data_IF_182260798466
#
_entry.id   IF_182260798466
#
_cell.length_a   1.000
_cell.length_b   1.000
_cell.length_c   1.000
_cell.angle_alpha   90.00
_cell.angle_beta   90.00
_cell.angle_gamma   90.00
#
_symmetry.space_group_name_H-M   'P 1'
#
loop_
_entity.id
_entity.type
_entity.pdbx_description
1 polymer ?
#
# COMPACT_ATOMS: atom_id res chain seq x y z
N UNK A 1 -5.63 -11.83 -1.35
CA UNK A 1 -4.16 -10.61 -1.23
C UNK A 1 -3.74 -10.03 0.51
N UNK A 2 -4.73 -9.76 1.06
CA UNK A 2 -4.67 -9.19 2.47
C UNK A 2 -3.75 -9.72 3.06
N UNK A 3 -3.75 -11.88 3.35
CA UNK A 3 -3.23 -12.43 3.69
C UNK A 3 -1.77 -12.56 3.74
N UNK A 4 -2.10 -12.60 1.65
CA UNK A 4 -0.22 -12.55 1.35
C UNK A 4 0.62 -11.24 1.60
N UNK A 5 -0.17 -9.77 1.76
CA UNK A 5 0.67 -8.49 2.64
C UNK A 5 0.85 -8.85 3.54
N UNK A 6 0.21 -9.20 4.60
CA UNK A 6 0.52 -9.60 5.72
C UNK A 6 1.36 -10.62 6.48
N UNK A 7 2.02 -11.97 5.47
CA UNK A 7 2.78 -13.06 4.97
C UNK A 7 4.08 -12.02 4.82
N UNK A 8 4.03 -10.94 4.41
CA UNK A 8 5.62 -10.12 3.34
C UNK A 8 5.43 -9.19 4.86
N UNK A 9 4.40 -9.00 5.17
CA UNK A 9 4.94 -7.80 7.03
C UNK A 9 5.74 -8.49 7.70
N UNK A 10 6.40 -10.24 7.89
CA UNK A 10 6.86 -11.01 8.75
C UNK A 10 8.34 -11.00 8.26
N UNK A 11 8.67 -10.11 6.81
CA UNK A 11 10.20 -9.77 6.14
C UNK A 11 10.50 -8.81 6.96
N UNK A 12 11.46 -8.63 8.19
CA UNK A 12 12.18 -7.64 8.47
C UNK A 12 12.63 -6.26 7.71
N UNK A 13 11.90 -5.54 7.30
CA UNK A 13 13.03 -4.26 6.57
C UNK A 13 12.75 -2.93 7.51
N UNK A 14 13.05 -3.24 8.75
CA UNK A 14 13.07 -1.92 9.85
C UNK A 14 14.20 -1.27 9.70
N UNK A 15 14.49 -0.16 10.05
CA UNK A 15 15.56 0.81 10.62
C UNK A 15 15.18 1.06 12.16
N UNK A 16 15.06 1.27 13.22
CA UNK A 16 14.27 1.15 14.04
C UNK A 16 13.50 0.95 14.01
N UNK A 17 12.46 1.59 15.48
CA UNK A 17 11.13 1.44 15.64
C UNK A 17 10.28 2.33 14.55
N UNK A 18 10.66 3.79 13.77
CA UNK A 18 10.14 4.44 13.23
C UNK A 18 10.19 4.19 11.50
N UNK A 19 10.98 3.73 11.06
CA UNK A 19 11.32 3.65 9.53
C UNK A 19 10.73 1.84 9.25
N UNK A 20 10.27 1.68 8.37
CA UNK A 20 9.85 0.91 7.94
C UNK A 20 9.18 0.39 6.36
N UNK A 21 9.97 -0.55 5.29
CA UNK A 21 9.70 -0.43 4.17
C UNK A 21 8.78 -2.17 4.01
N UNK A 22 7.27 -1.19 3.74
CA UNK A 22 6.36 -2.03 3.36
C UNK A 22 6.25 -2.96 2.68
N UNK A 23 6.57 -4.27 2.60
CA UNK A 23 6.52 -5.29 1.32
C UNK A 23 4.91 -5.62 0.77
N UNK A 24 4.43 -5.73 1.98
CA UNK A 24 2.76 -5.82 1.62
C UNK A 24 2.30 -5.00 0.84
N UNK A 25 2.75 -3.81 0.60
CA UNK A 25 2.07 -2.45 -0.12
C UNK A 25 2.26 -3.22 -1.95
N UNK A 26 3.29 -3.99 -2.30
CA UNK A 26 3.25 -4.60 -3.81
C UNK A 26 2.20 -5.49 -3.81
N UNK A 27 1.74 -6.50 -2.94
CA UNK A 27 0.39 -7.71 -3.26
C UNK A 27 -0.67 -6.41 -3.36
N UNK A 28 -0.56 -5.74 -2.61
CA UNK A 28 -1.83 -4.88 -2.38
C UNK A 28 -2.09 -3.75 -3.57
N UNK A 29 -1.05 -2.80 -3.64
CA UNK A 29 -0.73 -2.50 -5.01
C UNK A 29 -1.29 -3.14 -6.24
N UNK A 30 -0.94 -4.37 -6.93
CA UNK A 30 -1.09 -5.39 -7.59
C UNK A 30 -2.75 -5.72 -7.75
N UNK A 31 -2.98 -6.09 -6.39
CA UNK A 31 -4.63 -6.05 -6.57
C UNK A 31 -5.59 -5.13 -7.20
N UNK A 32 -5.07 -3.96 -6.90
CA UNK A 32 -5.68 -2.68 -6.91
C UNK A 32 -5.72 -1.66 -8.10
N UNK A 33 -4.66 -2.27 -9.24
CA UNK A 33 -4.45 -2.21 -10.34
C UNK A 33 -5.45 -3.28 -11.16
N UNK A 34 -5.20 -4.65 -10.61
CA UNK A 34 -6.02 -5.60 -11.65
C UNK A 34 -7.84 -5.25 -11.10
N UNK A 35 -8.25 -4.94 -9.95
CA UNK A 35 -9.57 -4.96 -9.34
C UNK A 35 -10.19 -3.75 -9.27
N UNK A 36 -9.43 -2.42 -9.30
CA UNK A 36 -9.72 -1.47 -9.16
C UNK A 36 -10.55 -1.04 -7.45
N UNK A 37 -10.76 -0.17 -7.25
CA UNK A 37 -10.54 0.65 -6.16
C UNK A 37 -11.24 0.03 -5.02
N UNK A 38 -13.22 0.03 -5.57
CA UNK A 38 -13.57 -0.83 -4.40
C UNK A 38 -12.89 -1.97 -4.00
N UNK A 39 -12.66 -3.21 -4.57
CA UNK A 39 -12.48 -4.39 -3.74
C UNK A 39 -10.58 -4.11 -3.24
N UNK A 40 -10.28 -3.66 -3.80
CA UNK A 40 -8.64 -3.13 -2.78
C UNK A 40 -8.76 -2.39 -2.04
N UNK A 41 -10.00 -1.47 -1.93
CA UNK A 41 -10.32 -0.58 -0.06
C UNK A 41 -10.39 -1.70 0.69
N UNK A 42 -11.33 -2.70 0.60
CA UNK A 42 -11.83 -3.52 1.40
C UNK A 42 -10.62 -4.83 1.99
N UNK A 43 -9.81 -5.11 0.38
CA UNK A 43 -8.41 -5.77 0.75
C UNK A 43 -7.35 -5.61 1.88
N UNK A 44 -7.17 -4.27 1.45
CA UNK A 44 -7.09 -3.10 2.48
C UNK A 44 -7.16 -2.99 4.12
N UNK A 45 -8.72 -3.06 4.07
CA UNK A 45 -8.91 -2.86 5.48
C UNK A 45 -8.79 -4.37 6.02
N UNK A 46 -9.56 -5.84 5.59
CA UNK A 46 -8.88 -7.12 6.02
C UNK A 46 -7.21 -7.04 5.87
N UNK A 47 -6.51 -6.58 5.54
CA UNK A 47 -5.05 -6.52 5.67
C UNK A 47 -4.72 -6.09 7.28
N UNK A 48 -5.29 -4.58 7.06
CA UNK A 48 -5.39 -3.70 8.58
C UNK A 48 -5.70 -4.53 9.57
N UNK A 49 -6.55 -4.84 9.68
CA UNK A 49 -7.62 -6.52 10.80
C UNK A 49 -6.46 -7.41 11.08
N UNK A 50 -5.39 -7.88 9.89
CA UNK A 50 -5.07 -8.79 10.10
C UNK A 50 -3.77 -8.59 11.65
N UNK A 51 -2.96 -7.22 11.50
CA UNK A 51 -2.32 -6.99 12.09
C UNK A 51 -2.91 -7.06 13.99
N UNK A 52 -4.31 -7.27 14.39
CA UNK A 52 -4.89 -7.33 15.34
C UNK A 52 -5.21 -8.83 15.42
N UNK A 53 -5.50 -9.41 14.43
CA UNK A 53 -5.44 -10.88 14.40
C UNK A 53 -3.99 -11.84 14.54
N UNK A 54 -2.69 -11.40 14.49
CA UNK A 54 -1.54 -11.37 14.43
C UNK A 54 -1.03 -11.30 15.63
N UNK A 55 -1.94 -10.76 16.32
CA UNK A 55 -1.11 -9.58 17.31
C UNK A 55 0.37 -8.75 17.22
N UNK A 56 0.08 -8.68 16.25
CA UNK A 56 1.68 -7.46 15.42
C UNK A 56 0.91 -5.91 15.62
N UNK A 57 0.06 -6.05 15.84
CA UNK A 57 -0.74 -4.38 16.01
C UNK A 57 0.10 -4.04 17.07
N UNK A 58 0.71 -2.38 17.09
CA UNK A 58 1.22 -1.53 18.33
C UNK A 58 0.04 -0.85 19.37
N UNK A 59 -0.87 -0.91 20.49
CA UNK A 59 -1.43 -0.27 20.45
C UNK A 59 -1.47 0.89 21.52
N UNK A 60 -1.17 1.98 21.25
CA UNK A 60 -1.19 3.25 22.33
C UNK A 60 -2.88 3.40 22.74
N UNK A 61 -3.21 3.79 22.23
CA UNK A 61 -4.59 3.83 22.73
C UNK A 61 -5.88 3.40 21.09
N UNK A 62 -7.37 2.95 21.57
CA UNK A 62 -7.86 2.49 20.49
C UNK A 62 -8.38 3.51 19.54
N UNK A 63 -8.13 4.39 19.78
CA UNK A 63 -8.55 5.59 18.49
C UNK A 63 -6.88 5.90 17.44
N UNK A 64 -6.21 5.48 18.07
CA UNK A 64 -4.82 5.42 17.38
C UNK A 64 -4.74 3.92 16.24
N UNK A 65 -5.17 3.22 16.61
CA UNK A 65 -5.06 1.90 16.91
C UNK A 65 -5.54 1.77 15.62
N UNK A 66 -7.10 2.38 15.40
CA UNK A 66 -8.24 2.44 14.50
C UNK A 66 -7.43 3.58 12.83
N UNK A 67 -6.58 4.51 13.62
CA UNK A 67 -6.37 5.02 12.08
C UNK A 67 -4.92 4.49 11.76
N UNK A 68 -4.01 3.99 12.50
CA UNK A 68 -2.77 3.55 12.02
C UNK A 68 -3.15 1.72 11.13
N UNK A 69 -4.29 1.07 11.17
CA UNK A 69 -4.49 -0.22 11.27
C UNK A 69 -5.48 0.21 9.71
N UNK A 70 -6.86 -0.19 10.37
CA UNK A 70 -8.42 -0.39 9.44
C UNK A 70 -8.02 0.91 8.60
N UNK A 71 -8.13 2.31 9.02
CA UNK A 71 -8.09 3.10 7.73
C UNK A 71 -6.86 3.60 6.96
N UNK A 72 -5.88 3.26 8.11
CA UNK A 72 -3.99 3.91 6.52
C UNK A 72 -4.13 2.72 5.61
N UNK A 73 -4.43 1.21 6.40
CA UNK A 73 -4.08 0.19 5.07
C UNK A 73 -5.45 0.18 4.20
N UNK A 74 -7.14 0.39 4.79
CA UNK A 74 -7.88 1.05 3.77
C UNK A 74 -7.67 1.82 2.70
N UNK A 75 -6.85 2.96 2.92
CA UNK A 75 -6.33 4.17 2.10
C UNK A 75 -5.23 3.38 0.97
N UNK A 76 -5.02 2.52 0.98
CA UNK A 76 -3.95 1.37 0.39
C UNK A 76 -4.31 1.40 -0.66
N UNK A 77 -5.54 1.10 -0.97
CA UNK A 77 -6.47 0.81 -1.91
C UNK A 77 -6.68 1.78 -3.00
N UNK A 78 -6.65 3.18 -3.13
CA UNK A 78 -6.08 3.95 -3.96
C UNK A 78 -5.56 3.57 -5.02
N UNK A 79 -4.55 2.94 -4.95
CA UNK A 79 -3.92 2.36 -6.14
C UNK A 79 -4.80 2.21 -7.29
N UNK A 80 -5.78 1.70 -7.01
CA UNK A 80 -7.15 1.02 -7.65
C UNK A 80 -7.58 2.31 -8.48
N UNK A 81 -7.63 3.61 -8.22
CA UNK A 81 -8.36 4.48 -9.19
C UNK A 81 -7.38 4.85 -10.62
N UNK A 82 -5.79 3.82 -10.46
CA UNK A 82 -5.33 3.67 -11.58
C UNK A 82 -5.94 2.47 -12.72
N UNK A 83 -6.31 1.40 -11.93
CA UNK A 83 -6.80 0.74 -12.83
C UNK A 83 -7.28 0.83 -14.21
N UNK A 84 -8.46 1.53 -14.44
CA UNK A 84 -8.51 1.73 -16.13
C UNK A 84 -8.32 2.33 -16.68
N UNK A 85 -7.02 3.29 -16.20
CA UNK A 85 -6.02 4.03 -16.96
C UNK A 85 -5.06 2.63 -17.30
N UNK A 86 -4.69 1.74 -16.90
CA UNK A 86 -4.19 0.76 -17.14
C UNK A 86 -4.34 -0.17 -17.72
N UNK A 87 -5.26 -0.41 -17.78
CA UNK A 87 -6.44 -1.57 -18.61
C UNK A 87 -6.38 -0.76 -20.24
N UNK A 88 -6.91 0.33 -20.07
CA UNK A 88 -6.91 1.35 -21.70
C UNK A 88 -5.25 0.89 -22.28
N UNK A 89 -4.11 1.56 -21.27
CA UNK A 89 -3.42 1.76 -22.13
C UNK A 89 -2.81 0.37 -22.55
N UNK A 90 -2.64 -1.09 -21.96
CA UNK A 90 -2.98 -2.47 -22.12
C UNK A 90 -3.72 -3.04 -23.44
N UNK A 91 -4.77 -2.50 -23.53
CA UNK A 91 -6.04 -2.54 -24.65
C UNK A 91 -5.35 -1.75 -25.85
N UNK A 92 -4.50 -1.09 -25.56
CA UNK A 92 -3.93 0.04 -26.59
C UNK A 92 -2.40 -0.28 -27.06
N UNK A 93 -2.18 -1.38 -26.72
CA UNK A 93 -0.41 -1.98 -26.32
C UNK A 93 0.09 -0.59 -26.48
N UNK A 94 0.22 0.38 -25.53
CA UNK A 94 1.00 0.97 -25.09
C UNK A 94 1.50 1.20 -23.78
N UNK A 95 2.58 0.59 -23.65
CA UNK A 95 3.64 0.44 -22.85
C UNK A 95 3.75 1.32 -21.53
N UNK A 96 4.42 2.51 -22.62
CA UNK A 96 4.46 3.72 -21.58
C UNK A 96 3.34 4.11 -20.81
N UNK A 97 2.01 4.38 -21.13
CA UNK A 97 1.05 4.83 -20.69
C UNK A 97 1.00 3.92 -19.30
N UNK A 98 0.85 2.54 -19.55
CA UNK A 98 1.08 1.25 -18.83
C UNK A 98 1.54 1.40 -17.85
N UNK A 99 2.89 1.31 -17.70
CA UNK A 99 4.18 2.09 -17.13
C UNK A 99 3.70 3.20 -16.24
N UNK A 100 3.01 4.36 -16.49
CA UNK A 100 2.77 5.63 -16.17
C UNK A 100 1.47 5.60 -15.32
N UNK A 101 0.97 4.54 -15.65
CA UNK A 101 -0.69 4.12 -14.70
C UNK A 101 -0.02 3.35 -13.39
N UNK A 102 1.00 2.08 -13.43
CA UNK A 102 1.67 1.87 -11.82
C UNK A 102 2.16 2.59 -11.25
N UNK A 103 2.94 3.32 -11.83
CA UNK A 103 3.46 4.40 -11.24
C UNK A 103 2.91 5.54 -10.44
N UNK A 104 2.06 5.70 -11.01
CA UNK A 104 0.91 6.48 -10.23
C UNK A 104 -0.60 6.05 -9.28
N UNK A 105 -0.45 4.35 -9.59
CA UNK A 105 -1.54 3.78 -8.52
C UNK A 105 -0.55 3.25 -7.52
N UNK A 106 0.93 3.08 -7.43
CA UNK A 106 2.10 2.79 -6.68
C UNK A 106 1.87 3.84 -5.57
N UNK A 107 2.24 5.63 -6.12
CA UNK A 107 2.31 6.36 -5.38
C UNK A 107 1.10 7.13 -4.89
N UNK A 108 -0.22 7.22 -5.41
CA UNK A 108 -1.73 6.90 -4.95
C UNK A 108 -1.58 5.81 -3.71
N UNK A 109 -1.64 4.89 -3.76
CA UNK A 109 -1.93 3.99 -2.68
C UNK A 109 -0.92 4.24 -1.64
N UNK A 110 0.77 3.99 -1.72
CA UNK A 110 1.21 4.03 -0.97
C UNK A 110 1.12 6.20 -0.16
N UNK A 111 0.94 7.09 -0.98
CA UNK A 111 0.95 8.08 -0.33
C UNK A 111 -0.19 8.25 0.50
N UNK A 112 -1.31 7.66 0.14
CA UNK A 112 -2.62 7.95 0.70
C UNK A 112 -2.61 6.83 2.09
N UNK A 113 -2.03 5.99 2.03
CA UNK A 113 -1.65 5.12 4.03
C UNK A 113 -1.01 6.17 4.30
N UNK A 114 0.48 6.43 3.78
CA UNK A 114 1.37 6.81 4.62
C UNK A 114 0.75 8.03 5.37
N UNK A 115 -0.23 8.86 4.47
CA UNK A 115 -0.90 10.06 5.56
C UNK A 115 -1.36 9.84 6.07
N UNK A 116 -2.38 9.02 6.76
CA UNK A 116 -2.84 8.75 7.74
C UNK A 116 -1.87 7.80 8.92
N UNK A 117 -0.72 7.15 8.42
CA UNK A 117 0.42 7.33 9.46
C UNK A 117 1.02 8.52 9.74
N UNK A 118 1.86 9.09 8.94
CA UNK A 118 1.67 10.91 9.52
C UNK A 118 1.15 11.53 10.74
N UNK A 119 -0.68 11.36 10.02
CA UNK A 119 -1.31 11.86 11.35
C UNK A 119 -1.50 11.33 12.71
N UNK A 120 -1.62 9.99 12.59
CA UNK A 120 -1.45 9.43 13.87
C UNK A 120 0.34 9.30 14.03
N UNK A 121 1.19 9.12 14.06
CA UNK A 121 2.14 9.77 13.97
C UNK A 121 2.58 11.09 14.80
N UNK A 122 2.15 11.84 14.09
CA UNK A 122 2.11 13.30 14.72
C UNK A 122 1.02 13.24 16.16
N UNK A 123 -0.15 12.77 16.03
CA UNK A 123 -1.14 12.84 17.33
C UNK A 123 -1.07 12.03 18.22
N UNK A 124 -0.43 10.74 17.95
CA UNK A 124 -0.32 10.06 19.29
C UNK A 124 1.34 9.55 19.66
N UNK A 125 2.40 9.51 18.63
CA UNK A 125 3.95 9.10 18.76
C UNK A 125 4.52 10.30 19.04
N UNK A 126 4.48 11.55 19.50
CA UNK A 126 4.97 12.99 19.83
C UNK A 126 5.68 12.43 20.74
N UNK A 127 5.49 11.89 21.85
CA UNK A 127 6.58 11.61 22.73
C UNK A 127 7.53 10.58 22.34
N UNK A 128 7.70 9.92 21.58
CA UNK A 128 8.96 9.32 21.30
C UNK A 128 9.49 10.43 19.74
N UNK A 129 9.19 11.19 19.77
CA UNK A 129 9.97 12.11 18.54
C UNK A 129 11.75 12.23 19.15
N UNK A 130 12.42 11.75 17.85
CA UNK A 130 13.77 12.04 18.58
C UNK A 130 14.45 13.10 17.95
N UNK A 131 15.58 13.23 17.99
CA UNK A 131 16.61 14.51 17.83
C UNK A 131 16.07 15.84 17.95
N UNK A 132 15.27 15.96 19.34
CA UNK A 132 14.74 17.32 19.41
C UNK A 132 13.66 17.45 18.41
N UNK A 133 13.69 16.52 17.35
CA UNK A 133 12.22 17.24 16.46
C UNK A 133 10.95 17.55 17.07
N UNK A 134 10.16 18.41 16.57
CA UNK A 134 8.60 18.58 16.73
C UNK A 134 7.94 17.55 16.25
N UNK A 135 6.55 17.54 17.20
CA UNK A 135 6.28 15.90 16.78
C UNK A 135 5.98 15.57 15.11
N UNK A 136 5.05 16.28 14.76
CA UNK A 136 5.18 16.82 13.43
C UNK A 136 5.74 16.71 12.10
N UNK A 137 6.94 17.28 12.64
CA UNK A 137 8.67 17.20 11.49
C UNK A 137 8.67 15.57 11.61
N UNK A 138 9.28 15.36 13.15
CA UNK A 138 9.42 13.93 13.03
C UNK A 138 8.80 12.82 12.16
N UNK A 139 7.47 12.94 12.59
CA UNK A 139 6.32 12.09 12.12
C UNK A 139 6.24 12.23 10.26
N UNK A 140 6.53 13.53 9.83
CA UNK A 140 6.51 13.75 8.55
C UNK A 140 7.73 12.79 7.64
N UNK A 141 8.68 13.23 8.36
CA UNK A 141 10.75 12.22 8.06
C UNK A 141 10.26 11.36 8.06
N UNK A 142 9.60 10.77 9.28
CA UNK A 142 9.95 9.18 9.32
C UNK A 142 8.78 8.39 8.33
N UNK A 143 7.51 8.69 8.57
CA UNK A 143 6.42 7.94 7.70
C UNK A 143 6.60 8.55 6.55
N UNK A 144 7.12 10.05 5.86
CA UNK A 144 7.10 10.18 4.48
C UNK A 144 8.10 9.40 3.69
N UNK A 145 9.73 9.69 4.73
CA UNK A 145 10.51 8.04 4.05
C UNK A 145 10.13 6.78 3.97
N UNK A 146 9.34 6.28 4.60
CA UNK A 146 8.87 5.41 4.88
C UNK A 146 7.78 4.64 3.86
N UNK A 147 6.93 6.14 3.28
CA UNK A 147 5.90 5.58 2.10
C UNK A 147 6.96 5.81 1.06
N UNK A 148 7.76 6.60 0.65
CA UNK A 148 8.40 7.03 -0.73
C UNK A 148 9.32 5.73 -0.68
N UNK A 149 10.12 5.01 0.34
CA UNK A 149 10.70 3.67 0.31
C UNK A 149 9.64 2.65 0.04
N UNK A 150 8.92 2.39 0.63
CA UNK A 150 7.80 1.40 -0.11
C UNK A 150 6.88 1.67 -1.06
N UNK A 151 7.12 2.72 -1.64
CA UNK A 151 6.42 3.28 -3.05
C UNK A 151 7.34 2.75 -4.17
N UNK A 152 8.48 3.24 -4.25
CA UNK A 152 9.99 3.04 -4.70
C UNK A 152 10.42 1.19 -4.93
N UNK A 153 9.85 0.71 -4.20
CA UNK A 153 10.30 -0.44 -4.00
C UNK A 153 9.16 -1.33 -4.74
N UNK A 154 7.52 -1.19 -4.46
CA UNK A 154 6.41 -1.57 -5.09
C UNK A 154 6.79 -1.37 -6.12
N UNK A 155 6.61 -0.27 -6.60
CA UNK A 155 7.20 0.87 -8.59
C UNK A 155 7.61 -0.87 -9.01
N UNK A 156 9.48 -0.63 -8.58
CA UNK A 156 10.80 -1.50 -9.12
C UNK A 156 9.94 -3.12 -9.81
N UNK A 157 9.60 -3.42 -8.42
CA UNK A 157 8.76 -4.75 -8.33
C UNK A 157 7.73 -5.07 -9.64
N UNK A 158 6.62 -4.12 -9.83
CA UNK A 158 5.42 -4.35 -10.22
C UNK A 158 6.16 -3.55 -11.79
N UNK A 159 6.42 -2.60 -12.20
CA UNK A 159 7.61 -2.59 -13.26
C UNK A 159 8.20 -3.49 -13.85
N UNK A 160 8.90 -4.17 -12.55
CA UNK A 160 9.82 -5.94 -13.77
C UNK A 160 8.79 -6.79 -13.55
N UNK A 161 7.75 -6.73 -12.96
CA UNK A 161 6.17 -8.02 -12.69
C UNK A 161 5.77 -7.88 -14.98
N UNK A 162 6.04 -6.14 -14.73
CA UNK A 162 4.88 -5.90 -16.03
C UNK A 162 5.17 -6.18 -17.22
N UNK A 163 6.64 -5.93 -17.01
CA UNK A 163 7.65 -6.52 -18.15
C UNK A 163 8.25 -7.47 -18.62
N UNK A 164 7.78 -8.52 -17.48
CA UNK A 164 8.03 -9.96 -17.42
C UNK A 164 6.48 -10.67 -18.05
N UNK A 165 5.78 -10.11 -17.59
CA UNK A 165 4.19 -10.70 -17.70
C UNK A 165 3.43 -10.07 -17.27
N UNK A 166 2.80 -9.03 -18.43
CA UNK A 166 2.01 -7.96 -18.57
C UNK A 166 0.61 -8.52 -18.24
N UNK A 167 0.14 -10.03 -18.65
CA UNK A 167 -1.56 -10.68 -18.24
C UNK A 167 -1.36 -11.22 -16.73
N UNK A 168 -0.64 -10.99 -15.90
CA UNK A 168 -0.84 -11.03 -14.37
C UNK A 168 -1.38 -9.89 -13.97
N UNK A 169 -1.61 -8.59 -14.74
CA UNK A 169 -2.63 -7.42 -14.37
C UNK A 169 -3.68 -7.29 -15.10
N UNK A 170 -4.14 -8.23 -15.86
CA UNK A 170 -5.18 -8.85 -16.37
C UNK A 170 -6.29 -9.51 -15.30
N UNK A 171 -7.43 -9.13 -15.11
CA UNK A 171 -8.27 -9.97 -14.00
C UNK A 171 -8.47 -11.18 -15.40
N UNK A 172 -8.53 -12.24 -14.74
CA UNK A 172 -9.61 -13.64 -15.48
C UNK A 172 -10.79 -13.19 -15.54
N UNK A 173 -11.34 -13.09 -17.20
CA UNK A 173 -12.76 -13.36 -16.75
C UNK A 173 -13.18 -14.57 -17.20
N UNK A 174 -13.76 -14.83 -15.47
CA UNK A 174 -14.08 -16.43 -15.78
C UNK A 174 -15.08 -16.20 -16.98
N UNK A 175 -14.68 -17.19 -17.98
CA UNK A 175 -15.35 -17.39 -19.30
C UNK A 175 -16.74 -18.28 -18.04
N UNK A 176 -17.77 -17.56 -18.04
CA UNK A 176 -19.27 -18.60 -17.45
C UNK A 176 -19.28 -19.11 -19.10
N UNK A 177 -19.06 -20.37 -19.24
CA UNK A 177 -19.30 -20.97 -20.40
C UNK A 177 -21.27 -21.04 -19.84
N UNK A 178 -21.90 -20.27 -21.18
CA UNK A 178 -23.25 -20.96 -20.70
C UNK A 178 -23.04 -22.01 -21.81
N UNK A 179 -23.60 -23.17 -20.32
CA UNK A 179 -24.00 -24.63 -20.91
C UNK A 179 -25.54 -24.39 -21.67
#
# INVERSE_FOLDING_TARGET
MAALAMALHFVPLNIGSSFTISLGQIPLTLFALRRGTKPALFAGLLWGMLYFVTGTAYILTPVQALIEYPIAFTFAGFAGLYHEPLMQAMRDHNDARAKLAIAKGALAGAGARFFWHFVAGWAFWGAYALWGMKPWLFSLVMNGASGLASAAVALIVLLIMYSMAPSIFRASLHRTSKV
#
